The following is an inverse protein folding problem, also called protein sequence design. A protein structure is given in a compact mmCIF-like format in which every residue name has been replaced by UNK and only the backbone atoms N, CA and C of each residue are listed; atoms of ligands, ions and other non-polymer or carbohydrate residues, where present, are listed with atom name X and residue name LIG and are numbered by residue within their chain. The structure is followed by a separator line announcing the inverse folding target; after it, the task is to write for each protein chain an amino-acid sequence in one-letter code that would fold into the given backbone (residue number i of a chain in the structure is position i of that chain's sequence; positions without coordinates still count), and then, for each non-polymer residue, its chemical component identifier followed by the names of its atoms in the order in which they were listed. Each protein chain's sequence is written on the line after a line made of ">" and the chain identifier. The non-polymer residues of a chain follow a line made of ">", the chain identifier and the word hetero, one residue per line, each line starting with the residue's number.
data_IF_453483317893
#
_entry.id   IF_453483317893
#
_cell.length_a   1.000
_cell.length_b   1.000
_cell.length_c   1.000
_cell.angle_alpha   90.00
_cell.angle_beta   90.00
_cell.angle_gamma   90.00
#
_symmetry.space_group_name_H-M   'P 1'
#
loop_
_entity.id
_entity.type
_entity.pdbx_description
1 polymer ?
#
# COMPACT_ATOMS: atom_id res chain seq x y z
N UNK A 1 22.96 5.87 -21.33
CA UNK A 1 22.64 5.95 -20.10
C UNK A 1 21.80 4.92 -19.49
N UNK A 2 22.29 3.86 -18.65
CA UNK A 2 21.97 3.03 -17.73
C UNK A 2 21.37 3.87 -16.49
N UNK A 3 19.80 4.30 -16.85
CA UNK A 3 18.96 4.42 -15.88
C UNK A 3 18.63 3.72 -14.84
N UNK A 4 19.36 3.80 -13.83
CA UNK A 4 19.26 2.75 -12.42
C UNK A 4 18.16 3.64 -11.50
N UNK A 5 17.38 2.74 -11.57
CA UNK A 5 16.27 3.48 -10.78
C UNK A 5 16.61 3.89 -9.18
N UNK A 6 16.54 5.03 -8.70
CA UNK A 6 16.95 5.36 -7.22
C UNK A 6 16.00 5.25 -6.14
N UNK A 7 16.08 5.08 -5.02
CA UNK A 7 15.78 4.08 -4.05
C UNK A 7 13.84 4.58 -3.73
N UNK A 8 13.71 5.75 -4.38
CA UNK A 8 12.39 6.84 -4.56
C UNK A 8 11.60 5.83 -5.34
N UNK A 9 12.30 5.83 -6.62
CA UNK A 9 11.72 5.49 -7.59
C UNK A 9 11.67 3.59 -7.68
N UNK A 10 11.95 3.31 -6.77
CA UNK A 10 12.24 1.85 -6.49
C UNK A 10 11.04 1.48 -5.52
N UNK A 11 10.42 2.27 -4.35
CA UNK A 11 9.25 2.52 -3.38
C UNK A 11 8.29 3.02 -3.88
N UNK A 12 7.88 3.50 -4.72
CA UNK A 12 7.48 3.94 -5.80
C UNK A 12 6.46 2.74 -6.10
N UNK A 13 7.78 1.76 -7.20
CA UNK A 13 6.97 0.51 -7.71
C UNK A 13 6.21 -0.87 -6.77
N UNK A 14 7.09 -0.56 -5.80
CA UNK A 14 7.15 -1.89 -4.62
C UNK A 14 5.72 -1.48 -4.23
N UNK A 15 5.68 -0.58 -3.59
CA UNK A 15 4.33 0.26 -2.22
C UNK A 15 3.68 1.38 -2.96
N UNK A 16 3.82 2.03 -3.38
CA UNK A 16 3.75 3.65 -3.65
C UNK A 16 2.18 3.40 -4.83
N UNK A 17 2.16 2.66 -5.78
CA UNK A 17 1.75 2.51 -7.36
C UNK A 17 0.50 1.42 -6.48
N UNK A 18 1.05 0.44 -6.25
CA UNK A 18 0.12 -0.31 -5.31
C UNK A 18 -0.65 -0.13 -4.64
N UNK A 19 -0.46 0.72 -3.32
CA UNK A 19 -1.04 1.27 -2.42
C UNK A 19 -2.45 2.33 -3.07
N UNK A 20 -1.78 2.84 -4.20
CA UNK A 20 -2.91 4.01 -4.49
C UNK A 20 -4.01 2.82 -5.32
N UNK A 21 -3.68 1.83 -6.58
CA UNK A 21 -4.47 0.91 -6.99
C UNK A 21 -5.89 -0.19 -5.42
N UNK A 22 -4.73 -0.13 -4.86
CA UNK A 22 -5.50 -0.98 -4.00
C UNK A 22 -7.07 0.15 -3.19
N UNK A 23 -6.25 1.17 -2.66
CA UNK A 23 -7.31 2.06 -2.44
C UNK A 23 -8.51 2.38 -3.21
N UNK A 24 -7.79 2.98 -4.70
CA UNK A 24 -9.24 3.10 -6.08
C UNK A 24 -9.99 2.23 -6.00
N UNK A 25 -9.49 0.58 -6.19
CA UNK A 25 -10.42 -0.42 -5.42
C UNK A 25 -11.47 -0.42 -4.80
N UNK A 26 -11.39 -0.10 -3.43
CA UNK A 26 -11.81 0.06 -2.21
C UNK A 26 -13.11 1.30 -2.78
N UNK A 27 -13.23 2.43 -3.32
CA UNK A 27 -13.24 2.87 -3.93
C UNK A 27 -14.47 2.70 -4.65
N UNK A 28 -14.06 2.57 -5.89
CA UNK A 28 -14.75 1.29 -7.05
C UNK A 28 -16.22 0.39 -6.24
N UNK A 29 -15.73 0.24 -5.28
CA UNK A 29 -16.67 -1.24 -4.87
C UNK A 29 -17.68 -0.46 -3.56
N UNK A 30 -17.84 0.78 -3.03
CA UNK A 30 -18.31 1.79 -2.37
C UNK A 30 -19.73 1.61 -3.42
N UNK A 31 -19.18 1.90 -4.66
CA UNK A 31 -20.50 2.25 -5.64
C UNK A 31 -21.20 1.25 -6.80
N UNK A 32 -21.50 0.34 -5.86
CA UNK A 32 -22.28 -1.45 -6.22
C UNK A 32 -21.58 -1.19 -7.24
N UNK A 33 -20.36 -1.31 -8.02
CA UNK A 33 -19.69 -1.50 -9.42
C UNK A 33 -20.98 -2.63 -10.35
N UNK A 34 -21.01 -2.11 -11.82
CA UNK A 34 -21.40 -2.73 -12.73
C UNK A 34 -20.39 -3.82 -13.20
N UNK A 35 -20.61 -5.27 -14.14
CA UNK A 35 -20.05 -6.18 -14.17
C UNK A 35 -18.59 -5.63 -15.05
N UNK A 36 -18.76 -4.85 -15.84
CA UNK A 36 -17.97 -4.32 -16.92
C UNK A 36 -16.70 -3.46 -16.14
N UNK A 37 -17.11 -2.50 -15.08
CA UNK A 37 -16.09 -1.67 -14.20
C UNK A 37 -15.54 -2.99 -13.25
N UNK A 38 -16.03 -3.89 -12.50
CA UNK A 38 -15.49 -4.93 -11.88
C UNK A 38 -14.38 -5.58 -12.68
N UNK A 39 -14.52 -5.58 -13.78
CA UNK A 39 -13.26 -6.40 -14.94
C UNK A 39 -12.29 -5.34 -15.09
N UNK A 40 -12.67 -4.60 -15.54
CA UNK A 40 -11.62 -3.20 -16.10
C UNK A 40 -10.61 -3.22 -14.62
N UNK A 41 -11.44 -2.86 -13.54
CA UNK A 41 -10.81 -3.00 -12.00
C UNK A 41 -9.90 -3.85 -11.27
N UNK A 42 -10.13 -4.87 -11.97
CA UNK A 42 -9.55 -6.34 -11.38
C UNK A 42 -8.21 -6.37 -13.02
N UNK A 43 -8.54 -5.82 -14.31
CA UNK A 43 -7.22 -5.85 -15.24
C UNK A 43 -6.13 -5.07 -14.42
N UNK A 44 -6.52 -3.49 -14.23
CA UNK A 44 -5.92 -2.59 -13.57
C UNK A 44 -5.05 -3.07 -12.09
N UNK A 45 -5.48 -3.56 -11.29
CA UNK A 45 -5.19 -4.33 -10.15
C UNK A 45 -4.23 -5.31 -10.57
N UNK A 46 -4.41 -5.98 -11.88
CA UNK A 46 -3.22 -7.40 -12.28
C UNK A 46 -1.86 -6.30 -12.65
N UNK A 47 -1.98 -5.30 -13.79
CA UNK A 47 -1.41 -4.32 -14.24
C UNK A 47 -0.39 -3.76 -12.86
N UNK A 48 -1.22 -3.38 -11.89
CA UNK A 48 -0.38 -2.49 -10.92
C UNK A 48 0.55 -4.19 -10.28
N UNK A 49 -0.06 -4.89 -9.72
CA UNK A 49 0.68 -6.40 -9.22
C UNK A 49 1.86 -6.47 -10.32
N UNK A 50 1.67 -6.67 -11.66
CA UNK A 50 3.05 -6.80 -12.72
C UNK A 50 3.63 -5.59 -11.92
N UNK A 51 3.47 -4.62 -11.82
CA UNK A 51 4.43 -3.12 -11.90
C UNK A 51 4.93 -3.09 -10.53
N UNK A 52 5.38 -4.56 -9.22
CA UNK A 52 6.22 -4.62 -8.06
C UNK A 52 7.76 -5.65 -8.89
N UNK A 53 7.09 -6.26 -10.26
CA UNK A 53 8.29 -6.70 -10.48
C UNK A 53 9.18 -6.31 -11.22
N UNK A 54 8.90 -4.74 -11.58
CA UNK A 54 9.78 -3.57 -12.53
C UNK A 54 11.21 -3.30 -12.15
N UNK A 55 11.25 -3.10 -10.36
CA UNK A 55 12.75 -3.15 -10.10
C UNK A 55 13.61 -4.13 -10.13
N UNK A 56 12.97 -5.52 -10.29
CA UNK A 56 13.74 -6.71 -10.23
C UNK A 56 13.90 -7.11 -11.90
N UNK A 57 13.63 -6.08 -12.99
CA UNK A 57 13.77 -5.90 -14.56
C UNK A 57 14.72 -5.05 -14.66
N UNK A 58 14.82 -3.61 -13.73
CA UNK A 58 15.84 -2.59 -13.99
C UNK A 58 16.66 -2.96 -13.07
N UNK A 59 17.86 -2.20 -13.63
CA UNK A 59 19.03 -1.88 -12.12
C UNK A 59 18.30 -0.98 -11.51
N UNK A 60 18.42 -1.27 -10.38
CA UNK A 60 18.05 -0.45 -8.99
C UNK A 60 19.32 -0.09 -8.30
N UNK A 61 18.98 1.06 -7.51
CA UNK A 61 20.08 1.68 -6.70
C UNK A 61 20.21 0.70 -5.64
N UNK A 62 21.55 0.05 -5.16
CA UNK A 62 21.58 -0.72 -3.76
C UNK A 62 20.95 -0.07 -2.46
N UNK A 63 20.46 -0.86 -1.76
CA UNK A 63 20.20 -0.69 -0.55
C UNK A 63 21.22 -0.32 0.58
N UNK A 64 21.00 0.53 1.06
CA UNK A 64 22.48 0.61 1.84
C UNK A 64 21.36 0.29 3.39
N UNK A 65 22.85 0.26 4.10
CA UNK A 65 22.48 -0.26 5.27
C UNK A 65 21.40 0.39 6.52
N UNK A 66 21.03 2.14 6.11
CA UNK A 66 20.36 3.22 6.49
C UNK A 66 18.99 2.71 5.52
N UNK A 67 19.25 2.54 4.35
CA UNK A 67 17.88 2.71 3.78
C UNK A 67 17.48 1.50 3.94
N UNK A 68 17.52 0.14 4.22
CA UNK A 68 17.18 -0.98 5.14
C UNK A 68 16.68 -1.44 6.01
N UNK A 69 17.30 -0.35 6.97
CA UNK A 69 16.62 0.11 8.44
C UNK A 69 15.62 1.11 8.22
N UNK A 70 15.58 2.25 7.29
CA UNK A 70 14.74 2.67 7.24
C UNK A 70 13.02 2.18 6.58
N UNK A 71 12.99 1.12 5.67
CA UNK A 71 12.28 -0.10 5.07
C UNK A 71 11.60 -0.19 6.12
N UNK A 72 12.41 -1.07 7.16
CA UNK A 72 12.08 -1.82 7.79
C UNK A 72 10.98 -1.00 9.42
N UNK A 73 11.85 0.09 9.55
CA UNK A 73 11.26 1.22 10.44
C UNK A 73 9.75 1.72 9.54
N UNK A 74 9.47 1.99 8.34
CA UNK A 74 8.27 2.46 7.67
C UNK A 74 7.09 1.40 7.83
N UNK A 75 7.86 0.11 7.54
CA UNK A 75 7.09 -1.29 7.53
C UNK A 75 6.34 -1.49 8.97
N UNK A 76 7.21 -1.52 10.61
CA UNK A 76 6.56 -1.58 11.50
C UNK A 76 5.50 -0.76 11.81
N UNK A 77 5.76 0.81 11.60
CA UNK A 77 5.35 2.15 11.70
C UNK A 77 3.61 2.01 11.02
N UNK A 78 3.83 1.69 9.57
CA UNK A 78 2.68 1.41 9.34
C UNK A 78 1.82 0.61 9.70
N UNK A 79 2.20 -0.88 9.89
CA UNK A 79 1.37 -1.84 10.71
C UNK A 79 0.70 -1.42 12.24
N UNK A 80 2.01 -0.51 12.85
CA UNK A 80 1.56 0.17 14.23
C UNK A 80 0.24 0.75 13.99
N UNK A 81 0.18 1.41 13.17
CA UNK A 81 -1.09 2.55 13.17
C UNK A 81 -2.04 1.33 12.83
N UNK A 82 -2.31 0.58 11.62
CA UNK A 82 -3.58 -0.25 10.95
C UNK A 82 -3.54 -0.79 12.12
N UNK A 83 -2.82 -1.43 13.13
CA UNK A 83 -3.30 -2.07 14.08
C UNK A 83 -4.11 -1.87 14.89
N UNK A 84 -3.81 -0.23 15.35
CA UNK A 84 -4.23 0.29 15.88
C UNK A 84 -5.66 0.97 15.62
N UNK A 85 -5.77 1.02 14.27
CA UNK A 85 -7.10 1.10 13.79
C UNK A 85 -7.97 0.23 13.46
N UNK A 86 -7.57 -0.87 13.29
CA UNK A 86 -8.25 -1.90 13.74
C UNK A 86 -8.85 -2.37 15.54
N UNK A 87 -8.02 -2.21 16.27
CA UNK A 87 -8.28 -2.09 17.38
C UNK A 87 -9.53 -1.09 17.78
N UNK A 88 -9.17 0.16 17.42
CA UNK A 88 -10.52 1.01 17.47
C UNK A 88 -11.83 0.56 16.98
N UNK A 89 -11.66 0.04 15.45
CA UNK A 89 -12.79 -0.51 15.13
C UNK A 89 -13.70 -1.62 15.55
N UNK A 90 -12.81 -2.21 15.92
CA UNK A 90 -13.25 -3.47 17.09
C UNK A 90 -14.05 -2.92 18.23
N UNK A 91 -13.33 -2.47 19.23
CA UNK A 91 -13.81 -1.69 20.66
C UNK A 91 -15.11 -0.88 19.88
N UNK A 92 -15.38 -0.34 19.22
CA UNK A 92 -16.69 0.23 18.47
C UNK A 92 -17.72 -0.86 18.83
N UNK A 93 -17.53 -1.62 17.31
CA UNK A 93 -18.29 -3.02 16.92
C UNK A 93 -18.92 -3.68 17.89
N UNK A 94 -17.55 -3.46 19.22
CA UNK A 94 -18.18 -4.05 20.34
C UNK A 94 -19.16 -3.93 21.41
N UNK A 95 -19.26 -2.27 21.48
CA UNK A 95 -20.02 -0.94 22.04
C UNK A 95 -21.00 -1.30 21.59
N UNK A 96 -21.56 -1.08 20.33
CA UNK A 96 -22.60 -1.15 19.19
C UNK A 96 -23.33 -2.68 19.29
N UNK A 97 -22.52 -3.89 19.68
CA UNK A 97 -23.17 -5.26 19.35
C UNK A 97 -23.34 -5.55 17.91
N UNK A 98 -22.78 -4.95 16.89
CA UNK A 98 -23.08 -4.71 15.60
C UNK A 98 -21.83 -5.27 14.84
N UNK A 99 -22.13 -5.84 13.72
CA UNK A 99 -20.82 -5.53 13.04
C UNK A 99 -20.75 -5.12 11.93
N UNK A 100 -19.43 -3.86 12.01
CA UNK A 100 -19.57 -2.79 11.43
C UNK A 100 -19.02 -2.76 10.38
N UNK A 101 -18.41 -3.90 9.54
CA UNK A 101 -17.03 -3.71 8.95
C UNK A 101 -17.90 -5.18 7.47
N UNK A 102 -18.16 -4.36 6.37
CA UNK A 102 -18.05 -5.23 4.87
C UNK A 102 -16.53 -5.22 4.91
N UNK A 103 -16.05 -6.86 5.16
CA UNK A 103 -14.67 -6.73 4.51
C UNK A 103 -14.10 -6.74 2.80
N UNK A 104 -15.23 -6.85 2.17
CA UNK A 104 -15.51 -6.93 0.54
C UNK A 104 -14.71 -5.48 0.50
N UNK A 105 -15.14 -4.72 1.37
CA UNK A 105 -14.95 -2.97 0.93
C UNK A 105 -13.86 -2.39 1.69
N UNK A 106 -13.52 -2.89 3.22
CA UNK A 106 -12.50 -2.56 3.97
C UNK A 106 -11.14 -3.58 3.35
N UNK A 107 -11.00 -5.03 2.93
CA UNK A 107 -9.61 -5.02 2.59
C UNK A 107 -8.80 -4.56 1.44
N UNK A 108 -9.63 -4.03 0.55
CA UNK A 108 -8.66 -3.13 -0.26
C UNK A 108 -8.19 -1.75 0.42
N UNK A 109 -8.98 -1.14 1.01
CA UNK A 109 -8.12 0.09 2.02
C UNK A 109 -7.24 -0.63 3.16
N UNK A 110 -7.16 -1.61 3.62
CA UNK A 110 -6.27 -1.91 4.62
C UNK A 110 -4.82 -2.26 4.03
N UNK A 111 -5.19 -3.22 2.76
CA UNK A 111 -4.45 -3.67 1.96
C UNK A 111 -3.43 -1.99 1.40
N UNK A 112 -4.51 -1.45 0.65
CA UNK A 112 -3.71 0.02 -0.07
C UNK A 112 -3.21 1.22 1.04
N UNK A 113 -3.76 1.21 2.70
CA UNK A 113 -3.34 1.38 3.83
C UNK A 113 -1.68 0.77 4.43
N UNK A 114 -1.77 0.40 4.23
CA UNK A 114 -0.08 -0.29 4.05
C UNK A 114 0.72 -0.16 3.49
N UNK A 115 0.30 -0.16 2.04
CA UNK A 115 1.52 -0.14 1.47
C UNK A 115 1.48 1.36 1.17
N UNK A 116 0.43 2.64 1.26
CA UNK A 116 0.48 3.74 0.80
C UNK A 116 1.44 4.72 2.66
N UNK A 117 0.78 4.09 3.46
CA UNK A 117 1.69 4.43 4.60
C UNK A 117 3.47 4.15 4.60
N UNK A 118 3.68 2.61 4.19
CA UNK A 118 4.70 2.15 4.24
C UNK A 118 5.54 3.08 3.01
N UNK A 119 5.06 3.04 1.98
CA UNK A 119 5.70 3.94 0.80
C UNK A 119 6.11 5.80 1.65
N UNK A 120 5.07 6.49 1.92
CA UNK A 120 4.96 7.75 3.19
C UNK A 120 6.07 7.84 3.90
N UNK A 121 5.49 6.58 4.94
CA UNK A 121 7.56 6.54 5.98
C UNK A 121 8.22 6.34 5.30
N UNK A 122 8.62 5.63 4.44
CA UNK A 122 9.97 5.46 3.93
C UNK A 122 10.51 6.53 2.84
N UNK A 123 9.90 7.72 2.36
CA UNK A 123 10.14 8.73 2.21
C UNK A 123 10.42 9.59 2.95
N UNK A 124 10.05 9.81 4.18
CA UNK A 124 10.19 10.81 5.22
C UNK A 124 11.51 9.98 5.62
N UNK A 125 11.50 8.97 6.29
CA UNK A 125 12.58 8.41 7.24
C UNK A 125 14.03 8.57 5.90
N UNK A 126 13.95 7.83 4.65
CA UNK A 126 15.17 8.18 3.75
C UNK A 126 15.70 10.03 3.63
N UNK A 127 14.81 10.89 3.79
CA UNK A 127 14.89 12.52 3.90
C UNK A 127 15.68 12.52 5.05
N UNK A 128 15.20 11.74 6.34
CA UNK A 128 15.77 12.15 7.46
C UNK A 128 17.00 11.60 7.87
N UNK A 129 17.36 10.73 6.97
CA UNK A 129 18.91 10.10 7.17
C UNK A 129 20.07 10.58 6.62
N UNK A 130 19.12 11.76 4.94
CA UNK A 130 20.30 11.52 3.93
C UNK A 130 21.19 13.47 4.89
#
# INVERSE_FOLDING_TARGET
>A
MKRELTLREKSIFDNGLFGLIWIGMGIVQLFTPNKTLLILASAILLVGAASIFIPYLIKSEPDDEMSEYNKIKARSTAYRILSLGISILTLVAIVKSEWLVNLRIILPFVLGGVNIFEFIFFIFYEKAGA
#
